data_IF_667824371883
#
_entry.id   IF_667824371883
#
_cell.length_a   1.000
_cell.length_b   1.000
_cell.length_c   1.000
_cell.angle_alpha   90.00
_cell.angle_beta   90.00
_cell.angle_gamma   90.00
#
_symmetry.space_group_name_H-M   'P 1'
#
loop_
_entity.id
_entity.type
_entity.pdbx_description
1 polymer ?
#
# COMPACT_ATOMS: atom_id res chain seq x y z
N UNK A 1 -11.25 -4.36 3.32
CA UNK A 1 -10.57 -3.00 3.27
C UNK A 1 -9.90 -3.19 5.12
N UNK A 2 -10.69 -3.47 6.12
CA UNK A 2 -10.73 -3.75 7.61
C UNK A 2 -9.77 -4.80 7.47
N UNK A 3 -10.41 -6.33 6.90
CA UNK A 3 -9.82 -7.34 6.93
C UNK A 3 -8.63 -7.35 6.31
N UNK A 4 -8.44 -6.35 5.15
CA UNK A 4 -6.64 -6.07 4.15
C UNK A 4 -5.90 -5.52 5.74
N UNK A 5 -6.20 -4.62 6.45
CA UNK A 5 -5.28 -3.46 7.32
C UNK A 5 -5.16 -4.55 8.46
N UNK A 6 -5.65 -5.49 8.95
CA UNK A 6 -5.67 -6.60 9.94
C UNK A 6 -4.79 -7.75 9.37
N UNK A 7 -4.56 -7.95 8.27
CA UNK A 7 -3.83 -9.17 7.89
C UNK A 7 -2.67 -8.08 7.70
N UNK A 8 -2.41 -6.63 7.28
CA UNK A 8 -0.93 -6.50 7.55
C UNK A 8 -0.63 -5.55 8.81
N UNK A 9 -0.86 -5.44 9.36
CA UNK A 9 -1.16 -5.14 10.71
C UNK A 9 -0.57 -6.86 11.26
N UNK A 10 -0.68 -7.26 11.56
CA UNK A 10 -0.95 -9.00 11.96
C UNK A 10 0.41 -9.59 11.41
N UNK A 11 1.36 -9.45 10.28
CA UNK A 11 2.42 -9.58 9.65
C UNK A 11 1.99 -10.89 8.52
N UNK A 12 0.65 -11.36 8.65
CA UNK A 12 0.09 -11.85 7.73
C UNK A 12 -0.22 -11.60 6.11
N UNK A 13 1.26 -11.09 5.52
CA UNK A 13 1.34 -10.86 4.36
C UNK A 13 0.69 -12.03 3.41
N UNK A 14 1.59 -12.93 3.42
CA UNK A 14 1.12 -13.90 2.62
C UNK A 14 -0.28 -14.05 2.03
N UNK A 15 -0.98 -14.46 3.27
CA UNK A 15 -2.72 -14.61 3.52
C UNK A 15 -2.89 -13.32 2.38
N UNK A 16 -2.85 -12.35 2.52
CA UNK A 16 -2.62 -10.66 1.88
C UNK A 16 -2.92 -11.28 0.93
N UNK A 17 -1.35 -11.30 0.60
CA UNK A 17 -1.33 -11.01 -1.22
C UNK A 17 -2.27 -12.66 -1.71
N UNK A 18 -2.17 -13.82 -1.00
CA UNK A 18 -2.60 -14.84 -1.92
C UNK A 18 -4.40 -14.71 -1.87
N UNK A 19 -4.52 -14.08 -1.23
CA UNK A 19 -6.33 -14.04 -1.20
C UNK A 19 -6.96 -12.99 -1.32
N UNK A 20 -6.14 -11.75 -1.51
CA UNK A 20 -6.96 -11.02 -1.99
C UNK A 20 -6.36 -9.72 -3.02
N UNK A 21 -5.43 -10.30 -3.63
CA UNK A 21 -4.81 -9.92 -4.92
C UNK A 21 -4.41 -10.30 -5.81
N UNK A 22 -4.68 -9.83 -6.70
CA UNK A 22 -4.88 -10.53 -8.05
C UNK A 22 -3.74 -11.24 -8.84
N UNK A 23 -2.94 -12.07 -9.74
CA UNK A 23 -2.15 -12.33 -10.41
C UNK A 23 -1.15 -11.45 -10.89
N UNK A 24 -2.58 -10.58 -12.25
CA UNK A 24 -2.28 -9.29 -12.71
C UNK A 24 -2.36 -8.17 -11.98
N UNK A 25 -1.89 -7.89 -10.74
CA UNK A 25 -2.08 -6.15 -9.99
C UNK A 25 -1.02 -5.27 -10.75
N UNK A 26 -1.46 -4.30 -10.38
CA UNK A 26 -0.62 -3.16 -10.21
C UNK A 26 -0.55 -2.31 -9.65
N UNK A 27 0.49 -2.46 -8.80
CA UNK A 27 1.01 -1.95 -7.09
C UNK A 27 2.10 -0.71 -7.67
N UNK A 28 1.76 0.62 -6.88
CA UNK A 28 2.03 1.69 -7.66
C UNK A 28 2.40 3.02 -6.20
N UNK A 29 3.44 3.58 -6.02
CA UNK A 29 3.46 4.41 -4.87
C UNK A 29 4.18 5.47 -6.09
N UNK A 30 3.57 6.85 -6.48
CA UNK A 30 4.24 7.31 -7.29
C UNK A 30 5.05 8.62 -6.31
N UNK A 31 5.95 8.80 -7.29
CA UNK A 31 6.69 10.55 -6.30
C UNK A 31 6.14 11.49 -6.48
N UNK A 32 6.28 12.11 -5.14
CA UNK A 32 5.74 13.61 -5.33
C UNK A 32 6.19 14.62 -5.10
N UNK A 33 6.43 15.83 -6.17
CA UNK A 33 6.96 16.99 -6.11
C UNK A 33 6.21 18.42 -5.46
N UNK A 34 6.51 18.98 -4.94
CA UNK A 34 6.13 20.56 -4.72
C UNK A 34 6.08 21.18 -6.08
N UNK A 35 4.93 21.63 -6.55
CA UNK A 35 4.64 22.06 -8.11
C UNK A 35 3.72 23.09 -7.91
N UNK A 36 3.67 24.29 -8.23
CA UNK A 36 2.83 25.46 -8.83
C UNK A 36 1.16 24.91 -8.74
N UNK A 37 0.16 25.35 -8.25
CA UNK A 37 -1.40 25.09 -8.17
C UNK A 37 -1.70 24.70 -9.34
N UNK A 38 -1.20 25.32 -10.75
CA UNK A 38 -1.89 25.83 -11.89
C UNK A 38 -1.15 23.93 -12.79
N UNK A 39 -0.05 23.35 -11.89
CA UNK A 39 0.57 21.80 -12.18
C UNK A 39 -0.27 21.09 -11.93
N UNK A 40 -0.92 21.12 -11.01
CA UNK A 40 -2.19 19.87 -10.52
C UNK A 40 -1.54 19.73 -8.99
N UNK A 41 -1.22 18.13 -8.84
CA UNK A 41 -1.43 17.70 -7.64
C UNK A 41 0.36 16.82 -7.21
N UNK A 42 1.30 17.67 -8.49
CA UNK A 42 2.62 17.38 -8.11
C UNK A 42 2.40 15.68 -8.27
N UNK A 43 1.94 14.55 -8.22
CA UNK A 43 2.22 13.19 -8.84
C UNK A 43 3.23 12.86 -9.84
N UNK A 44 4.02 12.11 -10.04
CA UNK A 44 4.71 11.73 -10.94
C UNK A 44 4.10 10.70 -11.47
N UNK A 45 3.97 10.37 -12.95
CA UNK A 45 3.38 9.50 -13.89
C UNK A 45 4.52 8.31 -14.23
N UNK A 46 5.44 8.57 -14.10
CA UNK A 46 6.83 7.77 -14.70
C UNK A 46 7.77 7.60 -13.85
N UNK A 47 7.76 7.64 -12.10
CA UNK A 47 8.19 7.85 -11.31
C UNK A 47 8.21 7.27 -10.00
N UNK A 48 8.22 5.92 -9.30
CA UNK A 48 7.61 5.48 -8.05
C UNK A 48 8.67 5.29 -7.03
N UNK A 49 8.01 5.46 -6.02
CA UNK A 49 8.66 4.79 -4.56
C UNK A 49 8.63 3.24 -5.26
N UNK A 50 7.33 2.97 -5.57
CA UNK A 50 7.07 1.40 -5.75
C UNK A 50 6.43 1.16 -6.65
N UNK A 51 6.74 0.15 -7.89
CA UNK A 51 6.35 -0.35 -9.14
C UNK A 51 6.37 -1.53 -9.03
N UNK A 52 5.02 -2.21 -8.98
CA UNK A 52 5.07 -3.84 -8.22
C UNK A 52 4.06 -4.20 -9.06
N UNK A 53 4.78 -5.86 -9.40
CA UNK A 53 4.14 -6.82 -9.92
C UNK A 53 3.36 -7.73 -9.00
N UNK A 54 2.51 -8.84 -9.33
CA UNK A 54 2.40 -9.68 -8.15
C UNK A 54 3.70 -10.51 -7.72
N UNK A 55 4.62 -10.90 -9.09
CA UNK A 55 5.80 -11.55 -8.93
C UNK A 55 6.82 -10.75 -7.76
N UNK A 56 6.58 -9.31 -8.03
CA UNK A 56 7.54 -8.39 -7.31
C UNK A 56 7.10 -8.36 -5.34
N UNK A 57 5.99 -8.45 -5.34
CA UNK A 57 4.92 -8.30 -4.03
C UNK A 57 5.74 -9.80 -3.52
N UNK A 58 5.47 -11.11 -4.19
CA UNK A 58 6.15 -11.69 -3.71
C UNK A 58 7.34 -11.62 -3.24
N UNK A 59 7.74 -11.60 -3.90
CA UNK A 59 9.70 -11.72 -3.57
C UNK A 59 9.87 -11.16 -1.87
N UNK A 60 8.87 -9.63 -1.75
CA UNK A 60 8.70 -8.53 -1.21
C UNK A 60 8.70 -9.46 0.34
N UNK A 61 7.24 -10.06 0.46
CA UNK A 61 6.64 -10.92 1.21
C UNK A 61 7.70 -12.23 1.63
N UNK A 62 8.25 -13.01 1.09
CA UNK A 62 9.29 -13.90 1.11
C UNK A 62 10.83 -13.26 1.95
N UNK A 63 10.99 -12.30 1.39
CA UNK A 63 12.01 -11.55 1.58
C UNK A 63 12.14 -11.54 3.45
N UNK A 64 10.89 -10.61 4.00
CA UNK A 64 9.90 -10.58 5.10
C UNK A 64 9.64 -11.80 6.29
N UNK A 65 9.71 -12.63 5.20
CA UNK A 65 9.50 -14.17 5.80
C UNK A 65 11.01 -14.81 6.25
N UNK A 66 11.57 -14.39 5.54
CA UNK A 66 13.20 -14.55 5.66
C UNK A 66 13.88 -14.01 7.42
N UNK A 67 14.73 -15.03 7.97
CA UNK A 67 15.17 -14.05 9.01
C UNK A 67 16.44 -13.23 8.58
N UNK A 68 16.80 -13.09 7.25
CA UNK A 68 17.80 -12.43 6.49
C UNK A 68 17.29 -11.02 6.20
N UNK A 69 15.78 -10.52 6.78
CA UNK A 69 15.29 -9.12 6.66
C UNK A 69 15.33 -8.06 7.66
N UNK A 70 16.83 -7.58 7.55
CA UNK A 70 17.41 -7.09 8.39
C UNK A 70 17.01 -5.78 8.93
N UNK A 71 16.53 -5.32 7.74
CA UNK A 71 15.55 -4.22 7.43
C UNK A 71 13.93 -4.32 8.93
N UNK A 72 14.14 -4.87 8.89
CA UNK A 72 12.78 -6.24 9.43
C UNK A 72 12.55 -6.98 10.17
N UNK A 73 13.46 -7.20 10.66
CA UNK A 73 13.89 -7.85 11.35
C UNK A 73 14.75 -7.04 13.10
N UNK A 74 14.38 -6.32 14.16
CA UNK A 74 13.19 -6.87 14.72
C UNK A 74 12.30 -6.73 13.50
N UNK A 75 10.83 -7.00 13.71
CA UNK A 75 9.65 -6.18 12.73
C UNK A 75 8.88 -5.24 13.04
N UNK A 76 8.55 -4.18 12.09
CA UNK A 76 7.87 -2.86 12.31
C UNK A 76 6.57 -3.24 13.47
N UNK A 77 6.58 -2.33 13.89
CA UNK A 77 4.98 -2.40 14.30
C UNK A 77 4.14 -1.30 13.84
N UNK A 78 3.28 -1.68 12.87
CA UNK A 78 2.23 -0.95 12.07
C UNK A 78 1.24 -0.72 12.10
N UNK A 79 0.57 0.42 12.03
CA UNK A 79 -1.28 0.38 11.98
C UNK A 79 -1.67 0.90 10.84
N UNK A 80 -2.71 0.47 10.13
CA UNK A 80 -3.30 1.08 9.05
C UNK A 80 -4.41 1.61 9.48
N UNK A 81 -5.06 2.83 9.23
CA UNK A 81 -5.85 3.83 9.54
C UNK A 81 -6.48 4.19 8.33
N UNK A 82 -7.77 3.23 7.84
CA UNK A 82 -8.57 3.38 6.43
C UNK A 82 -9.86 4.19 7.16
N UNK A 83 -9.77 5.27 6.19
CA UNK A 83 -11.03 5.80 6.54
C UNK A 83 -11.59 6.62 4.80
N UNK A 84 -12.95 7.19 4.88
CA UNK A 84 -13.36 8.10 3.36
C UNK A 84 -13.66 6.73 2.90
N UNK A 85 -13.73 6.30 2.58
CA UNK A 85 -14.03 4.55 1.79
C UNK A 85 -15.06 5.46 0.74
N UNK A 86 -14.55 5.43 -0.06
CA UNK A 86 -15.92 5.98 -1.60
C UNK A 86 -15.63 4.84 -2.74
N UNK A 87 -16.96 4.12 -2.98
CA UNK A 87 -16.83 3.09 -4.12
C UNK A 87 -17.91 4.06 -5.04
N UNK A 88 -16.84 3.58 -6.26
CA UNK A 88 -17.63 3.87 -7.72
C UNK A 88 -17.58 2.50 -8.41
N UNK A 89 -18.91 2.50 -9.05
CA UNK A 89 -18.76 1.73 -10.30
C UNK A 89 -17.76 1.70 -11.27
N UNK A 90 -17.26 0.97 -11.80
CA UNK A 90 -16.13 0.47 -13.16
C UNK A 90 -17.00 -0.42 -14.10
N UNK A 91 -17.77 -1.53 -13.75
CA UNK A 91 -18.76 -2.55 -14.93
C UNK A 91 -19.00 -3.09 -13.98
N UNK A 92 -19.40 -4.47 -14.51
CA UNK A 92 -20.35 -5.64 -13.75
C UNK A 92 -19.67 -6.18 -12.16
N UNK A 93 -18.85 -5.99 -12.78
CA UNK A 93 -17.66 -7.28 -11.75
C UNK A 93 -16.37 -6.58 -11.43
N UNK A 94 -16.31 -5.14 -11.93
CA UNK A 94 -15.22 -4.16 -11.38
C UNK A 94 -15.63 -3.08 -10.86
N UNK A 95 -14.84 -2.74 -9.02
CA UNK A 95 -15.38 -1.63 -8.60
C UNK A 95 -13.54 -0.40 -8.80
N UNK A 96 -14.44 0.42 -8.50
CA UNK A 96 -12.91 1.85 -8.03
C UNK A 96 -13.40 2.22 -7.26
N UNK A 97 -12.40 2.28 -5.84
CA UNK A 97 -12.63 2.66 -5.08
C UNK A 97 -11.65 3.26 -4.59
N UNK A 98 -11.61 4.57 -3.73
CA UNK A 98 -11.05 5.65 -2.93
C UNK A 98 -10.92 5.17 -1.15
N UNK A 99 -9.89 5.38 -1.15
CA UNK A 99 -10.18 5.40 0.82
C UNK A 99 -8.82 6.36 1.47
N UNK A 100 -8.98 6.88 2.42
CA UNK A 100 -7.91 7.79 3.27
C UNK A 100 -7.02 6.61 3.53
N UNK A 101 -5.44 6.72 3.80
CA UNK A 101 -5.21 5.81 4.82
C UNK A 101 -4.31 6.68 5.64
N UNK A 102 -4.22 6.82 6.93
CA UNK A 102 -2.86 6.76 7.80
C UNK A 102 -2.11 5.72 8.16
N UNK A 103 -0.77 5.83 7.84
CA UNK A 103 0.41 4.38 8.01
C UNK A 103 0.82 5.17 9.26
N UNK A 104 0.81 4.39 10.87
CA UNK A 104 1.46 4.51 11.99
C UNK A 104 2.70 3.26 11.88
N UNK A 105 3.75 3.65 12.31
CA UNK A 105 4.90 2.99 11.97
C UNK A 105 5.94 3.27 13.09
N UNK A 106 6.69 2.48 13.82
CA UNK A 106 7.54 2.35 14.93
C UNK A 106 8.07 0.92 14.72
N UNK A 107 9.49 0.93 15.17
CA UNK A 107 10.77 0.07 14.95
C UNK A 107 11.70 0.14 15.58
N UNK A 108 11.66 -1.21 16.48
CA UNK A 108 12.80 -1.12 17.45
C UNK A 108 12.54 -0.59 18.66
N UNK A 109 13.64 0.17 18.97
CA UNK A 109 13.53 1.35 19.98
C UNK A 109 13.11 2.92 19.73
N UNK A 110 12.66 2.75 18.77
CA UNK A 110 12.33 4.29 18.33
C UNK A 110 11.14 4.77 19.54
N UNK A 111 10.64 5.76 19.73
CA UNK A 111 10.13 6.69 20.94
C UNK A 111 9.34 7.81 19.79
N UNK A 112 9.86 8.09 18.34
CA UNK A 112 8.84 8.95 17.44
C UNK A 112 8.47 8.03 16.84
N UNK A 113 6.71 7.93 16.63
CA UNK A 113 6.19 6.79 15.98
C UNK A 113 6.66 8.11 13.78
N UNK A 114 6.48 7.20 13.13
CA UNK A 114 6.35 7.83 11.86
C UNK A 114 5.00 8.02 11.29
N UNK A 115 4.20 8.64 10.51
CA UNK A 115 2.90 8.78 10.29
C UNK A 115 3.57 9.37 8.68
N UNK A 116 2.88 8.07 7.61
CA UNK A 116 2.30 8.59 6.35
C UNK A 116 1.09 8.44 6.14
N UNK A 117 0.74 9.65 5.63
CA UNK A 117 -1.00 9.88 5.29
C UNK A 117 -0.64 9.83 3.36
N UNK A 118 -2.15 9.12 3.43
CA UNK A 118 -2.43 9.68 1.71
C UNK A 118 -3.97 9.18 1.33
N UNK A 119 -3.91 8.58 -0.40
CA UNK A 119 -5.13 8.46 -0.61
C UNK A 119 -4.71 6.71 -1.37
N UNK A 120 -5.68 5.79 -1.64
CA UNK A 120 -5.33 4.63 -1.80
C UNK A 120 -6.59 5.18 -3.21
N UNK A 121 -5.99 4.46 -4.32
CA UNK A 121 -7.10 4.34 -5.77
C UNK A 121 -6.64 3.11 -6.11
N UNK A 122 -8.08 1.92 -5.79
CA UNK A 122 -7.76 0.67 -5.65
C UNK A 122 -9.00 0.49 -6.93
N UNK A 123 -8.42 -0.59 -7.72
CA UNK A 123 -9.56 -1.07 -8.27
C UNK A 123 -9.39 -2.53 -7.86
N UNK A 124 -10.64 -2.71 -7.69
CA UNK A 124 -11.20 -4.08 -7.07
C UNK A 124 -12.12 -5.15 -8.22
N UNK A 125 -11.53 -6.70 -8.45
CA UNK A 125 -12.45 -7.27 -9.47
C UNK A 125 -13.50 -8.70 -8.74
N UNK A 126 -14.71 -8.77 -8.79
CA UNK A 126 -15.27 -9.81 -8.33
C UNK A 126 -14.73 -11.44 -8.73
N UNK A 127 -13.81 -12.30 -8.47
CA UNK A 127 -13.64 -13.72 -8.54
C UNK A 127 -13.98 -14.39 -8.12
N UNK A 128 -15.15 -15.52 -8.53
CA UNK A 128 -15.52 -16.18 -7.54
C UNK A 128 -16.34 -16.25 -6.29
N UNK A 129 -16.61 -15.21 -6.65
CA UNK A 129 -17.54 -14.42 -5.41
C UNK A 129 -16.75 -13.75 -4.34
N UNK A 130 -14.98 -13.35 -4.60
CA UNK A 130 -14.26 -12.64 -3.69
C UNK A 130 -13.45 -11.75 -4.57
N UNK A 131 -13.81 -10.01 -3.62
CA UNK A 131 -12.57 -9.28 -4.35
C UNK A 131 -11.75 -9.19 -4.21
N UNK A 132 -11.34 -9.29 -5.49
CA UNK A 132 -9.68 -9.26 -5.89
C UNK A 132 -8.83 -7.52 -6.11
N UNK A 133 -7.37 -7.20 -5.34
CA UNK A 133 -7.33 -6.17 -5.71
C UNK A 133 -6.19 -6.30 -6.86
N UNK A 134 -6.75 -5.78 -8.13
CA UNK A 134 -6.43 -5.53 -9.81
C UNK A 134 -4.97 -4.29 -9.60
N UNK A 135 -6.08 -3.47 -8.86
CA UNK A 135 -4.50 -2.19 -9.18
C UNK A 135 -4.61 -1.19 -7.95
N UNK A 136 -3.94 -1.11 -7.14
CA UNK A 136 -3.31 0.16 -6.13
C UNK A 136 -2.63 0.96 -6.62
N UNK A 137 -2.99 2.66 -6.80
CA UNK A 137 -2.20 3.65 -6.74
C UNK A 137 -2.23 4.70 -5.17
N UNK A 138 -1.47 4.81 -4.69
CA UNK A 138 -1.36 4.86 -2.95
C UNK A 138 -0.35 6.20 -3.67
N UNK A 139 -1.32 7.68 -3.31
CA UNK A 139 -0.86 8.92 -3.50
C UNK A 139 -0.50 9.86 -1.99
N UNK A 140 0.84 9.18 -1.52
CA UNK A 140 1.02 9.72 -0.34
C UNK A 140 1.45 11.42 -0.19
N UNK A 141 1.15 12.26 0.92
CA UNK A 141 0.85 13.09 1.25
C UNK A 141 2.31 13.92 1.99
N UNK A 142 3.62 13.40 1.02
CA UNK A 142 4.86 13.17 1.00
C UNK A 142 5.53 13.75 0.31
N UNK A 143 6.58 14.92 -0.22
CA UNK A 143 7.57 14.85 -1.10
C UNK A 143 8.91 14.28 -1.20
N UNK A 144 9.40 14.37 0.27
CA UNK A 144 10.31 13.62 1.12
C UNK A 144 9.45 12.47 1.98
N UNK A 145 10.09 11.11 2.18
CA UNK A 145 9.86 10.69 2.93
C UNK A 145 11.01 10.06 3.75
N UNK A 146 10.43 10.42 5.10
CA UNK A 146 11.76 10.52 6.16
C UNK A 146 11.13 9.39 7.19
N UNK A 147 11.49 8.38 6.16
CA UNK A 147 11.53 7.01 6.65
C UNK A 147 13.39 6.41 6.07
N UNK A 148 13.37 5.40 6.73
CA UNK A 148 14.49 4.74 6.36
C UNK A 148 14.47 3.65 5.02
N UNK A 149 13.45 3.33 5.31
CA UNK A 149 12.94 2.42 4.33
C UNK A 149 11.20 2.35 4.03
N UNK A 150 10.77 1.78 2.84
CA UNK A 150 9.53 1.24 2.72
C UNK A 150 9.28 0.03 2.62
N UNK A 151 9.38 -0.56 3.71
CA UNK A 151 9.40 -2.07 3.82
C UNK A 151 7.40 -2.94 4.26
N UNK A 152 6.84 -1.50 4.02
CA UNK A 152 5.82 -1.87 4.70
C UNK A 152 4.36 -1.44 3.36
N UNK A 153 3.55 -2.46 3.05
CA UNK A 153 2.20 -2.39 2.22
C UNK A 153 1.23 -1.15 2.74
N UNK A 154 0.56 -0.72 1.74
CA UNK A 154 -0.33 0.69 1.91
C UNK A 154 -1.36 -0.12 1.64
#
# INVERSE_FOLDING_TARGET
MYLEAELLDDRREREWLETMVSPDVVYQVPLRSTVERARGFGFSATTFHMDESYGSLMARVRRNESGFAWAEDPPSRARHFVSNIRVGRHDDHTLNVRSNLLLFRTRQEQTTPQFMSGERHDQLRLVGGQWMLTKRIVRLDLTAIASHNLAIFF
#
